data_IF_267350278633
#
_entry.id   IF_267350278633
#
_cell.length_a   1.000
_cell.length_b   1.000
_cell.length_c   1.000
_cell.angle_alpha   90.00
_cell.angle_beta   90.00
_cell.angle_gamma   90.00
#
_symmetry.space_group_name_H-M   'P 1'
#
loop_
_entity.id
_entity.type
_entity.pdbx_description
1 polymer ?
#
# COMPACT_ATOMS: atom_id res chain seq x y z
N UNK A 1 -13.97 0.76 -88.33
CA UNK A 1 -12.85 0.86 -87.50
C UNK A 1 -12.69 0.85 -86.26
N UNK A 2 -12.75 -0.52 -85.70
CA UNK A 2 -12.27 -0.38 -84.66
C UNK A 2 -11.52 0.53 -83.45
N UNK A 3 -12.65 0.90 -83.09
CA UNK A 3 -11.86 2.18 -81.48
C UNK A 3 -10.95 1.48 -80.52
N UNK A 4 -10.04 1.81 -80.45
CA UNK A 4 -8.37 1.73 -80.05
C UNK A 4 -9.37 1.43 -78.22
N UNK A 5 -9.51 0.36 -77.60
CA UNK A 5 -10.34 0.66 -76.42
C UNK A 5 -8.58 0.19 -75.80
N UNK A 6 -8.20 1.70 -75.15
CA UNK A 6 -7.00 1.83 -74.63
C UNK A 6 -7.75 1.49 -72.96
N UNK A 7 -6.47 0.64 -72.10
CA UNK A 7 -7.05 0.58 -70.72
C UNK A 7 -7.52 1.44 -69.49
N UNK A 8 -6.75 2.96 -70.09
CA UNK A 8 -7.59 3.66 -69.34
C UNK A 8 -8.79 4.03 -69.93
N UNK A 9 -8.89 3.82 -70.98
CA UNK A 9 -10.55 3.59 -71.44
C UNK A 9 -11.34 2.94 -70.96
N UNK A 10 -11.11 1.70 -70.30
CA UNK A 10 -11.81 0.94 -69.73
C UNK A 10 -11.82 1.18 -68.24
N UNK A 11 -11.14 1.14 -67.33
CA UNK A 11 -11.00 2.09 -65.93
C UNK A 11 -11.82 3.58 -65.88
N UNK A 12 -11.71 4.53 -67.16
CA UNK A 12 -12.44 5.58 -67.08
C UNK A 12 -13.31 5.71 -68.23
N UNK A 13 -14.45 4.94 -68.58
CA UNK A 13 -15.50 4.91 -69.34
C UNK A 13 -15.56 6.27 -69.87
N UNK A 14 -16.20 7.12 -68.94
CA UNK A 14 -16.24 8.64 -68.93
C UNK A 14 -15.95 9.60 -69.76
N UNK A 15 -14.23 9.56 -70.25
CA UNK A 15 -13.13 9.67 -70.83
C UNK A 15 -13.75 9.52 -72.69
N UNK A 16 -14.38 8.38 -72.81
CA UNK A 16 -14.31 8.37 -74.00
C UNK A 16 -15.82 8.83 -74.62
N UNK A 17 -16.34 9.58 -73.63
CA UNK A 17 -17.36 10.74 -73.93
C UNK A 17 -16.94 11.98 -74.62
N UNK A 18 -15.87 12.74 -73.87
CA UNK A 18 -15.46 13.87 -73.96
C UNK A 18 -14.49 13.44 -75.48
N UNK A 19 -14.88 15.18 -76.04
CA UNK A 19 -14.12 15.45 -77.61
C UNK A 19 -12.73 15.92 -76.86
N UNK A 20 -11.73 15.53 -77.97
CA UNK A 20 -10.29 15.46 -77.88
C UNK A 20 -9.40 17.21 -77.67
N UNK A 21 -10.49 18.44 -77.81
CA UNK A 21 -10.29 19.36 -77.31
C UNK A 21 -10.54 19.92 -75.69
N UNK A 22 -11.49 18.64 -75.18
CA UNK A 22 -11.85 18.96 -73.72
C UNK A 22 -11.02 18.27 -72.62
N UNK A 23 -10.41 16.89 -73.42
CA UNK A 23 -9.50 16.14 -72.80
C UNK A 23 -8.20 16.92 -72.62
N UNK A 24 -7.76 17.73 -73.72
CA UNK A 24 -6.62 18.59 -73.58
C UNK A 24 -6.99 20.01 -72.88
N UNK A 25 -8.10 20.56 -72.55
CA UNK A 25 -8.59 21.30 -71.28
C UNK A 25 -8.50 21.12 -69.98
N UNK A 26 -9.71 19.55 -70.16
CA UNK A 26 -8.99 18.88 -68.78
C UNK A 26 -7.89 18.59 -68.16
N UNK A 27 -6.69 18.17 -69.04
CA UNK A 27 -5.20 17.86 -68.96
C UNK A 27 -4.04 19.25 -68.46
N UNK A 28 -4.83 20.20 -69.47
CA UNK A 28 -4.22 21.75 -68.79
C UNK A 28 -4.80 22.25 -67.19
N UNK A 29 -5.65 22.16 -67.18
CA UNK A 29 -6.44 22.77 -65.76
C UNK A 29 -6.52 21.63 -64.93
N UNK A 30 -5.87 21.82 -63.41
CA UNK A 30 -5.88 20.80 -62.35
C UNK A 30 -7.03 20.86 -61.90
N UNK A 31 -7.87 22.08 -61.99
CA UNK A 31 -9.08 22.06 -61.50
C UNK A 31 -9.87 21.07 -61.98
N UNK A 32 -10.07 21.31 -63.58
CA UNK A 32 -10.97 20.04 -64.22
C UNK A 32 -10.42 19.08 -63.78
N UNK A 33 -9.58 18.55 -64.06
CA UNK A 33 -8.67 17.05 -63.63
C UNK A 33 -9.23 16.43 -62.54
N UNK A 34 -8.93 17.48 -61.51
CA UNK A 34 -9.59 16.99 -60.19
C UNK A 34 -11.06 16.81 -60.51
N UNK A 35 -11.96 17.96 -60.83
CA UNK A 35 -13.14 17.80 -60.91
C UNK A 35 -13.79 16.28 -61.63
N UNK A 36 -12.66 16.17 -62.47
CA UNK A 36 -13.08 14.71 -63.28
C UNK A 36 -12.95 13.87 -62.23
N UNK A 37 -11.66 13.15 -61.70
CA UNK A 37 -11.20 12.60 -60.72
C UNK A 37 -12.50 12.52 -59.59
N UNK A 38 -13.23 13.50 -59.07
CA UNK A 38 -13.89 14.14 -57.74
C UNK A 38 -15.60 12.65 -58.94
N UNK A 39 -15.51 12.17 -59.87
CA UNK A 39 -16.43 12.12 -60.42
C UNK A 39 -16.17 10.04 -60.77
N UNK A 40 -14.96 10.22 -60.24
CA UNK A 40 -14.37 8.51 -60.14
C UNK A 40 -15.15 7.70 -58.66
N UNK A 41 -15.50 6.30 -58.71
CA UNK A 41 -16.24 5.78 -58.22
C UNK A 41 -15.53 5.01 -56.82
N UNK A 42 -14.21 4.66 -57.41
CA UNK A 42 -13.00 4.66 -56.38
C UNK A 42 -12.69 5.78 -55.70
N UNK A 43 -12.43 7.08 -56.30
CA UNK A 43 -12.30 8.22 -55.63
C UNK A 43 -13.14 8.49 -54.39
N UNK A 44 -14.67 8.92 -54.86
CA UNK A 44 -15.14 8.54 -54.01
C UNK A 44 -15.49 8.42 -53.08
N UNK A 45 -15.43 6.94 -53.03
CA UNK A 45 -15.26 5.64 -52.00
C UNK A 45 -14.49 6.45 -50.83
N UNK A 46 -13.31 6.47 -51.42
CA UNK A 46 -10.99 6.40 -50.65
C UNK A 46 -12.26 8.40 -49.63
N UNK A 47 -12.86 8.75 -50.54
CA UNK A 47 -13.20 10.01 -49.87
C UNK A 47 -14.13 10.11 -48.78
N UNK A 48 -15.88 9.04 -49.08
CA UNK A 48 -16.25 9.00 -48.27
C UNK A 48 -15.94 7.93 -47.34
N UNK A 49 -14.80 7.71 -47.07
CA UNK A 49 -14.02 6.37 -45.67
C UNK A 49 -13.58 7.44 -45.19
N UNK A 50 -12.78 8.56 -45.80
CA UNK A 50 -11.31 9.26 -45.04
C UNK A 50 -12.96 10.67 -44.18
N UNK A 51 -13.70 10.43 -44.76
CA UNK A 51 -14.88 11.76 -43.92
C UNK A 51 -15.37 10.98 -42.67
N UNK A 52 -15.77 9.84 -43.32
CA UNK A 52 -16.03 8.49 -42.04
C UNK A 52 -14.88 8.54 -40.61
N UNK A 53 -13.94 8.66 -40.89
CA UNK A 53 -12.67 8.32 -40.53
C UNK A 53 -11.82 9.39 -40.04
N UNK A 54 -12.03 10.65 -40.07
CA UNK A 54 -12.23 12.12 -39.91
C UNK A 54 -13.00 12.36 -38.64
N UNK A 55 -14.36 12.13 -38.83
CA UNK A 55 -15.91 12.13 -38.02
C UNK A 55 -15.50 11.50 -36.54
N UNK A 56 -15.26 9.66 -37.08
CA UNK A 56 -14.54 8.82 -35.87
C UNK A 56 -13.71 9.52 -34.93
N UNK A 57 -12.80 9.83 -35.48
CA UNK A 57 -11.43 11.30 -34.77
C UNK A 57 -11.99 11.89 -33.85
N UNK A 58 -12.81 12.57 -34.72
CA UNK A 58 -13.38 13.61 -33.75
C UNK A 58 -13.98 13.92 -32.78
N UNK A 59 -14.98 12.57 -32.71
CA UNK A 59 -16.00 12.40 -31.69
C UNK A 59 -14.94 11.31 -30.75
N UNK A 60 -13.93 10.55 -30.99
CA UNK A 60 -12.89 9.91 -30.07
C UNK A 60 -12.28 11.27 -29.27
N UNK A 61 -11.55 12.28 -30.25
CA UNK A 61 -10.92 13.66 -29.66
C UNK A 61 -11.63 14.33 -28.35
N UNK A 62 -13.11 14.41 -29.00
CA UNK A 62 -13.86 15.01 -28.12
C UNK A 62 -14.10 14.29 -26.44
N UNK A 63 -14.45 13.05 -26.68
CA UNK A 63 -14.92 11.98 -25.84
C UNK A 63 -13.15 11.92 -24.78
N UNK A 64 -12.10 11.92 -25.01
CA UNK A 64 -10.80 11.79 -24.47
C UNK A 64 -10.78 13.15 -23.57
N UNK A 65 -11.58 14.46 -24.29
CA UNK A 65 -11.15 15.60 -23.55
C UNK A 65 -11.67 15.80 -22.43
N UNK A 66 -13.17 15.29 -23.06
CA UNK A 66 -14.32 14.97 -21.75
C UNK A 66 -14.03 14.12 -20.51
N UNK A 67 -13.16 13.39 -20.41
CA UNK A 67 -12.74 12.02 -20.00
C UNK A 67 -11.55 12.66 -19.00
N UNK A 68 -10.95 13.24 -19.80
CA UNK A 68 -9.11 14.22 -18.93
C UNK A 68 -9.29 14.83 -17.53
N UNK A 69 -10.47 15.75 -17.54
CA UNK A 69 -10.57 16.42 -16.11
C UNK A 69 -10.86 15.58 -15.15
N UNK A 70 -11.91 14.37 -15.54
CA UNK A 70 -12.62 13.51 -14.19
C UNK A 70 -10.88 12.28 -14.05
N UNK A 71 -10.68 11.86 -14.93
CA UNK A 71 -9.11 10.91 -14.76
C UNK A 71 -8.31 11.79 -14.16
N UNK A 72 -7.85 12.98 -14.32
CA UNK A 72 -6.90 13.86 -13.30
C UNK A 72 -7.70 14.01 -12.02
N UNK A 73 -9.07 14.15 -11.90
CA UNK A 73 -9.22 14.30 -10.71
C UNK A 73 -9.59 12.94 -9.61
N UNK A 74 -9.85 11.70 -10.57
CA UNK A 74 -9.66 11.07 -9.74
C UNK A 74 -8.76 10.25 -9.21
N UNK A 75 -7.12 10.48 -10.33
CA UNK A 75 -5.52 10.13 -9.93
C UNK A 75 -5.36 10.98 -8.75
N UNK A 76 -6.00 12.35 -8.64
CA UNK A 76 -5.03 13.27 -7.24
C UNK A 76 -5.79 12.63 -6.37
N UNK A 77 -7.37 12.26 -6.18
CA UNK A 77 -7.88 12.24 -5.36
C UNK A 77 -6.97 10.60 -4.45
N UNK A 78 -6.75 9.50 -5.29
CA UNK A 78 -6.22 8.38 -5.14
C UNK A 78 -4.62 8.42 -4.44
N UNK A 79 -4.46 9.72 -5.46
CA UNK A 79 -2.82 9.55 -4.70
C UNK A 79 -2.53 10.29 -3.56
N UNK A 80 -3.67 11.40 -2.71
CA UNK A 80 -3.81 11.70 -1.42
C UNK A 80 -4.50 10.78 -0.40
N UNK A 81 -5.17 10.09 -1.20
CA UNK A 81 -6.05 8.62 -0.23
C UNK A 81 -4.56 8.01 -0.16
N UNK A 82 -3.98 7.56 -0.96
CA UNK A 82 -3.15 6.43 -1.14
C UNK A 82 -1.45 7.47 0.20
N UNK A 83 -1.27 8.51 -0.24
CA UNK A 83 -0.46 9.16 1.00
C UNK A 83 -0.62 8.93 2.25
N UNK A 84 -2.18 9.69 2.46
CA UNK A 84 -2.44 9.07 3.48
C UNK A 84 -2.77 7.82 4.22
N UNK A 85 -2.69 6.71 4.14
CA UNK A 85 -2.97 5.90 4.25
C UNK A 85 -1.49 4.84 4.51
N UNK A 86 -0.53 5.96 3.56
CA UNK A 86 0.88 5.06 3.88
C UNK A 86 1.45 6.10 5.37
N UNK A 87 0.87 7.25 5.21
CA UNK A 87 1.52 7.77 6.75
C UNK A 87 0.34 7.51 8.07
N UNK A 88 -0.46 6.56 7.65
CA UNK A 88 -1.01 6.07 9.12
C UNK A 88 -0.35 4.71 9.29
N UNK A 89 -0.07 3.84 8.26
CA UNK A 89 0.56 2.90 7.82
C UNK A 89 1.67 3.13 8.85
N UNK A 90 2.54 4.07 8.66
CA UNK A 90 3.78 4.59 9.48
C UNK A 90 3.39 4.63 11.00
N UNK A 91 2.67 5.65 11.19
CA UNK A 91 2.12 6.10 12.67
C UNK A 91 1.29 4.84 13.35
N UNK A 92 0.57 3.74 12.91
CA UNK A 92 0.74 2.86 13.06
C UNK A 92 1.84 1.98 13.68
N UNK A 93 2.99 1.31 12.84
CA UNK A 93 4.37 1.12 13.08
C UNK A 93 4.59 1.67 14.47
N UNK A 94 4.75 2.94 14.48
CA UNK A 94 5.70 3.39 15.46
C UNK A 94 4.81 3.46 16.89
N UNK A 95 2.87 3.86 16.91
CA UNK A 95 2.26 2.89 18.08
C UNK A 95 2.66 1.87 18.77
N UNK A 96 2.30 0.96 17.46
CA UNK A 96 2.81 -0.28 18.07
C UNK A 96 4.07 -0.50 18.63
N UNK A 97 5.06 -0.26 18.42
CA UNK A 97 6.83 -0.17 18.74
C UNK A 97 6.61 0.37 20.21
N UNK A 98 5.82 1.82 20.46
CA UNK A 98 5.37 2.36 21.81
C UNK A 98 4.82 1.45 22.35
N UNK A 99 4.17 0.99 22.22
CA UNK A 99 2.93 -0.37 23.06
C UNK A 99 3.67 -1.36 23.43
N UNK A 100 4.27 -1.74 22.56
CA UNK A 100 5.37 -3.43 23.01
C UNK A 100 6.53 -2.71 23.91
N UNK A 101 6.74 -1.74 23.86
CA UNK A 101 7.40 -1.43 24.93
C UNK A 101 7.25 -0.80 25.84
N UNK A 102 6.19 0.16 26.22
CA UNK A 102 5.40 -0.07 27.59
C UNK A 102 4.51 -1.42 28.16
N UNK A 103 4.47 -2.24 27.37
CA UNK A 103 3.59 -3.77 27.57
C UNK A 103 4.97 -4.87 27.97
N UNK A 104 6.06 -4.69 27.25
CA UNK A 104 7.30 -5.54 27.87
C UNK A 104 7.42 -5.30 29.44
N UNK A 105 7.51 -4.81 30.38
CA UNK A 105 7.33 -4.61 31.68
C UNK A 105 6.16 -5.79 32.44
N UNK A 106 5.00 -5.76 31.95
CA UNK A 106 3.96 -6.11 32.62
C UNK A 106 3.49 -7.72 31.91
N UNK A 107 4.68 -7.95 30.88
CA UNK A 107 4.51 -9.20 29.97
C UNK A 107 4.81 -10.22 31.41
N UNK A 108 4.07 -11.09 31.27
CA UNK A 108 4.03 -12.14 31.96
C UNK A 108 5.46 -13.26 32.56
N UNK A 109 6.10 -12.97 31.17
CA UNK A 109 7.58 -13.50 31.45
C UNK A 109 8.48 -12.58 31.63
N UNK A 110 8.63 -11.56 31.92
CA UNK A 110 9.34 -10.47 32.69
C UNK A 110 8.98 -10.20 34.08
N UNK A 111 7.78 -10.20 34.07
CA UNK A 111 7.14 -10.50 35.82
C UNK A 111 7.25 -11.45 36.62
N UNK A 112 7.28 -12.92 35.71
CA UNK A 112 8.10 -13.76 36.32
C UNK A 112 9.59 -13.81 36.56
N UNK A 113 10.11 -12.82 35.95
CA UNK A 113 11.38 -13.19 36.12
C UNK A 113 11.71 -12.05 37.08
N UNK A 114 11.14 -10.97 37.14
CA UNK A 114 10.99 -10.13 38.53
C UNK A 114 11.15 -10.83 40.12
N UNK A 115 9.68 -11.69 39.81
CA UNK A 115 9.46 -12.55 41.10
C UNK A 115 10.40 -13.32 41.44
N UNK A 116 10.92 -13.78 40.54
CA UNK A 116 12.51 -14.13 41.11
C UNK A 116 13.34 -14.11 41.19
N UNK A 117 14.19 -12.86 40.84
CA UNK A 117 15.00 -11.92 41.38
C UNK A 117 14.54 -11.31 42.47
N UNK A 118 13.36 -11.11 42.98
CA UNK A 118 12.49 -10.49 44.27
C UNK A 118 12.83 -11.60 45.28
N UNK A 119 12.71 -12.71 44.93
CA UNK A 119 12.82 -14.11 45.91
C UNK A 119 14.41 -14.24 45.99
N UNK A 120 15.05 -14.15 45.40
CA UNK A 120 16.88 -14.15 45.43
C UNK A 120 16.80 -12.79 46.33
N UNK A 121 16.80 -11.52 46.15
CA UNK A 121 16.93 -10.35 47.02
C UNK A 121 16.35 -10.62 48.68
N UNK A 122 15.24 -11.11 48.77
CA UNK A 122 14.63 -11.60 49.87
C UNK A 122 15.74 -12.35 50.63
N UNK A 123 16.46 -13.44 49.75
CA UNK A 123 17.26 -14.25 50.58
C UNK A 123 18.01 -13.79 51.01
N UNK A 124 19.37 -13.76 50.16
CA UNK A 124 20.49 -12.54 50.81
C UNK A 124 20.14 -11.26 51.27
N UNK A 125 19.02 -10.95 51.84
CA UNK A 125 18.53 -9.87 52.73
C UNK A 125 18.68 -10.48 53.96
N UNK A 126 17.86 -11.47 54.27
CA UNK A 126 17.62 -12.58 55.42
C UNK A 126 18.51 -13.09 55.57
N UNK A 127 20.18 -13.59 54.62
CA UNK A 127 21.67 -13.76 54.82
C UNK A 127 22.17 -12.78 55.67
N UNK A 128 22.05 -11.68 55.35
CA UNK A 128 22.56 -10.56 55.57
C UNK A 128 22.74 -10.09 57.31
N UNK A 129 20.96 -10.12 57.28
CA UNK A 129 20.49 -9.52 58.90
C UNK A 129 20.88 -11.01 59.39
N UNK A 130 20.76 -12.19 59.08
CA UNK A 130 21.50 -13.22 60.20
C UNK A 130 22.88 -13.45 60.65
N UNK A 131 23.80 -12.41 59.21
CA UNK A 131 24.97 -12.63 59.39
C UNK A 131 25.48 -11.33 60.36
N UNK A 132 24.53 -9.86 60.58
CA UNK A 132 24.91 -9.09 60.83
C UNK A 132 24.66 -9.64 62.61
N UNK A 133 23.82 -10.03 62.89
CA UNK A 133 23.18 -10.81 64.30
C UNK A 133 24.42 -11.50 64.68
N UNK A 134 24.97 -12.43 64.09
CA UNK A 134 25.78 -13.42 64.50
C UNK A 134 26.78 -12.64 64.88
N UNK A 135 27.38 -11.48 64.07
CA UNK A 135 28.56 -9.95 64.32
C UNK A 135 28.29 -9.55 65.51
N UNK A 136 26.98 -9.33 65.84
CA UNK A 136 26.11 -8.64 67.16
C UNK A 136 26.64 -9.11 68.37
N UNK A 137 27.64 -9.31 69.36
CA UNK A 137 27.73 -9.24 70.79
C UNK A 137 27.01 -8.66 71.70
N UNK A 138 26.07 -8.75 71.86
CA UNK A 138 25.34 -8.02 73.08
C UNK A 138 23.65 -8.40 73.22
N UNK A 139 23.32 -8.65 74.32
CA UNK A 139 21.84 -8.26 74.93
C UNK A 139 20.54 -9.34 74.96
N UNK A 140 19.49 -9.99 75.72
CA UNK A 140 18.47 -10.40 75.15
C UNK A 140 17.44 -9.59 74.41
N UNK A 141 17.45 -8.37 74.69
CA UNK A 141 16.52 -7.54 74.15
C UNK A 141 16.78 -6.99 72.61
N UNK A 142 18.51 -7.81 71.82
CA UNK A 142 18.97 -7.74 70.80
C UNK A 142 18.12 -9.14 69.97
N UNK A 143 17.88 -10.05 70.96
CA UNK A 143 17.54 -11.47 70.06
C UNK A 143 16.36 -11.27 70.14
N UNK A 144 15.15 -11.02 70.80
CA UNK A 144 13.81 -11.10 70.13
C UNK A 144 13.45 -10.06 68.91
N UNK A 145 14.31 -8.74 68.90
CA UNK A 145 14.22 -7.48 68.35
C UNK A 145 14.45 -8.23 66.69
N UNK A 146 15.72 -9.29 66.43
CA UNK A 146 16.16 -10.14 65.30
C UNK A 146 15.32 -11.35 64.99
N UNK A 147 15.08 -11.37 66.30
CA UNK A 147 13.46 -12.78 66.00
C UNK A 147 12.40 -12.20 65.00
N UNK A 148 11.89 -10.83 65.92
CA UNK A 148 10.90 -10.64 64.90
C UNK A 148 11.23 -10.06 63.35
N UNK A 149 12.53 -9.70 63.59
CA UNK A 149 12.66 -8.53 62.06
C UNK A 149 13.02 -10.07 61.13
N UNK A 150 13.92 -11.37 61.07
CA UNK A 150 14.11 -12.30 60.54
C UNK A 150 12.64 -13.20 60.14
N UNK A 151 11.89 -13.26 61.16
CA UNK A 151 10.45 -13.96 60.82
C UNK A 151 9.71 -12.98 59.75
N UNK A 152 9.17 -11.71 59.93
CA UNK A 152 8.96 -11.00 58.82
C UNK A 152 9.62 -11.24 57.70
N UNK A 153 10.68 -10.72 57.55
CA UNK A 153 11.56 -11.45 56.47
C UNK A 153 11.21 -12.56 55.30
N UNK A 154 11.49 -13.40 55.77
CA UNK A 154 11.21 -14.97 56.01
C UNK A 154 10.11 -15.41 55.72
N UNK A 155 8.73 -14.40 56.37
CA UNK A 155 7.63 -15.02 55.74
C UNK A 155 7.12 -14.24 54.72
N UNK A 156 7.89 -13.29 53.79
CA UNK A 156 7.58 -12.75 52.61
C UNK A 156 8.37 -13.53 51.80
N UNK A 157 9.94 -14.04 51.84
CA UNK A 157 10.46 -15.04 50.93
C UNK A 157 9.54 -16.19 50.29
N UNK A 158 9.03 -16.71 51.60
CA UNK A 158 8.35 -18.28 51.31
C UNK A 158 7.36 -18.22 50.60
N UNK A 159 6.58 -16.91 51.16
CA UNK A 159 5.26 -16.54 50.12
C UNK A 159 5.63 -16.22 48.85
N UNK A 160 7.20 -15.05 48.57
CA UNK A 160 6.74 -15.25 47.44
C UNK A 160 7.73 -16.66 46.01
N UNK A 161 8.48 -17.62 46.97
CA UNK A 161 8.98 -18.36 46.62
C UNK A 161 7.81 -19.44 46.22
N UNK A 162 7.05 -19.75 47.10
CA UNK A 162 6.10 -20.19 46.79
C UNK A 162 5.11 -20.41 45.63
N UNK A 163 4.54 -18.58 45.20
CA UNK A 163 4.40 -18.10 44.24
C UNK A 163 4.81 -18.23 42.73
N UNK A 164 6.11 -18.24 43.13
CA UNK A 164 7.06 -18.58 42.03
C UNK A 164 7.26 -20.24 41.44
N UNK A 165 6.95 -20.71 42.27
CA UNK A 165 7.11 -22.19 42.31
C UNK A 165 5.56 -22.89 41.54
N UNK A 166 4.63 -22.11 41.69
CA UNK A 166 3.36 -22.66 41.24
C UNK A 166 3.36 -21.66 39.64
N UNK A 167 3.86 -20.27 39.62
CA UNK A 167 3.86 -19.52 37.90
C UNK A 167 5.08 -20.82 37.70
N UNK A 168 5.93 -21.23 37.70
CA UNK A 168 7.13 -22.13 37.10
C UNK A 168 6.31 -23.69 36.59
N UNK A 169 5.72 -24.16 37.49
CA UNK A 169 4.53 -25.17 37.17
C UNK A 169 3.46 -24.83 36.20
N UNK A 170 2.94 -23.88 35.83
CA UNK A 170 1.91 -23.14 34.91
C UNK A 170 0.70 -23.29 35.96
N UNK A 171 0.64 -23.63 37.16
CA UNK A 171 -0.31 -23.41 38.23
C UNK A 171 -1.21 -22.19 38.03
N UNK A 172 -0.22 -20.95 37.29
CA UNK A 172 -0.46 -19.55 37.51
C UNK A 172 -1.25 -19.52 36.14
N UNK A 173 -2.80 -19.08 36.29
CA UNK A 173 -3.22 -18.57 34.97
C UNK A 173 -3.33 -17.28 34.92
N UNK A 174 -3.14 -16.06 33.95
CA UNK A 174 -3.68 -15.00 33.22
C UNK A 174 -4.93 -14.94 33.21
N UNK A 175 -5.79 -14.30 33.55
CA UNK A 175 -6.86 -13.64 32.22
C UNK A 175 -6.46 -13.02 31.09
N UNK A 176 -6.77 -13.92 30.08
CA UNK A 176 -6.58 -13.35 28.73
C UNK A 176 -8.54 -12.46 28.88
N UNK A 177 -8.25 -11.41 28.79
CA UNK A 177 -8.76 -10.27 28.97
C UNK A 177 -9.63 -10.10 27.20
#
# INVERSE_FOLDING_TARGET
>A
MSANTTALLTDFPKLAELQENDLKDVLSDDRLTNAVLFTVPAVTAVMDEQEKLSRDNEELAKKNLSLQNDLMALRSSTASAYATAQHMKDRWAELEAQQAALYQRYRPSFLHMRLRHSVSDQDNKTEALAASFIGSSDSEQTVDAFVKAFRAERKVYHKQAYWCEKWTKGEVAWRED
#
